data_IF_864336858674
#
_entry.id   IF_864336858674
#
_cell.length_a   1.000
_cell.length_b   1.000
_cell.length_c   1.000
_cell.angle_alpha   90.00
_cell.angle_beta   90.00
_cell.angle_gamma   90.00
#
_symmetry.space_group_name_H-M   'P 1'
#
loop_
_entity.id
_entity.type
_entity.pdbx_description
1 polymer ?
#
# COMPACT_ATOMS: atom_id res chain seq x y z
N UNK A 1 3.01 -13.79 -37.24
CA UNK A 1 2.65 -12.63 -37.78
C UNK A 1 2.20 -11.91 -36.46
N UNK A 2 2.44 -10.91 -36.26
CA UNK A 2 2.64 -10.07 -35.17
C UNK A 2 1.25 -9.70 -34.58
N UNK A 3 0.51 -9.34 -33.69
CA UNK A 3 -1.07 -9.42 -33.23
C UNK A 3 -0.32 -7.49 -33.13
N UNK A 4 -1.11 -6.54 -33.45
CA UNK A 4 -1.14 -5.52 -33.81
C UNK A 4 -1.98 -5.30 -32.40
N UNK A 5 -1.06 -4.86 -31.50
CA UNK A 5 -1.38 -4.62 -30.16
C UNK A 5 -2.30 -3.27 -30.53
N UNK A 6 -3.35 -3.07 -30.46
CA UNK A 6 -4.21 -1.64 -30.75
C UNK A 6 -3.98 -0.72 -29.47
N UNK A 7 -2.88 -0.01 -29.29
CA UNK A 7 -2.59 1.14 -27.90
C UNK A 7 -3.82 2.33 -28.53
N UNK A 8 -4.18 2.07 -29.09
CA UNK A 8 -5.39 3.18 -29.37
C UNK A 8 -6.90 2.78 -28.44
N UNK A 9 -6.80 1.61 -28.13
CA UNK A 9 -8.23 1.26 -27.02
C UNK A 9 -7.35 1.10 -25.79
N UNK A 10 -6.06 0.77 -25.40
CA UNK A 10 -5.26 1.03 -24.29
C UNK A 10 -5.26 2.80 -23.98
N UNK A 11 -5.17 3.43 -24.73
CA UNK A 11 -4.91 4.96 -24.10
C UNK A 11 -6.14 5.68 -24.01
N UNK A 12 -7.54 4.92 -24.92
CA UNK A 12 -9.03 5.42 -24.69
C UNK A 12 -9.09 5.00 -23.32
N UNK A 13 -9.00 4.15 -22.74
CA UNK A 13 -9.09 3.50 -21.48
C UNK A 13 -8.34 4.16 -20.30
N UNK A 14 -7.13 4.27 -20.81
CA UNK A 14 -6.43 5.04 -19.68
C UNK A 14 -6.67 6.85 -19.28
N UNK A 15 -7.18 7.14 -20.57
CA UNK A 15 -7.43 8.21 -20.44
C UNK A 15 -9.05 8.45 -19.80
N UNK A 16 -9.77 7.60 -19.60
CA UNK A 16 -11.50 7.59 -18.97
C UNK A 16 -10.73 6.81 -17.59
N UNK A 17 -10.13 6.66 -17.37
CA UNK A 17 -9.25 6.61 -15.63
C UNK A 17 -8.90 7.85 -15.35
N UNK A 18 -8.18 8.10 -16.00
CA UNK A 18 -7.22 9.01 -15.59
C UNK A 18 -8.46 10.66 -15.36
N UNK A 19 -9.70 10.48 -16.46
CA UNK A 19 -11.00 11.22 -16.08
C UNK A 19 -11.72 10.77 -14.91
N UNK A 20 -11.55 9.67 -14.74
CA UNK A 20 -12.27 9.01 -13.29
C UNK A 20 -11.54 9.38 -11.61
N UNK A 21 -10.46 10.01 -11.66
CA UNK A 21 -9.35 10.04 -10.53
C UNK A 21 -10.37 11.57 -10.00
N UNK A 22 -10.45 12.38 -11.22
CA UNK A 22 -10.73 14.00 -10.69
C UNK A 22 -12.31 14.07 -10.37
N UNK A 23 -13.21 12.81 -10.78
CA UNK A 23 -14.67 12.55 -10.86
C UNK A 23 -14.53 12.15 -9.22
N UNK A 24 -13.69 10.95 -8.96
CA UNK A 24 -13.67 10.39 -7.33
C UNK A 24 -12.88 11.83 -5.96
N UNK A 25 -12.03 12.21 -6.60
CA UNK A 25 -11.50 13.61 -6.07
C UNK A 25 -12.08 14.23 -5.44
N UNK A 26 -13.12 15.17 -6.65
CA UNK A 26 -14.51 15.93 -6.92
C UNK A 26 -15.20 14.84 -5.68
N UNK A 27 -15.53 13.95 -5.69
CA UNK A 27 -17.06 13.76 -4.77
C UNK A 27 -16.39 13.11 -3.31
N UNK A 28 -15.21 13.20 -2.89
CA UNK A 28 -15.03 12.87 -1.60
C UNK A 28 -15.09 14.31 -1.04
N UNK A 29 -15.06 15.77 -1.93
CA UNK A 29 -15.28 16.87 -1.35
C UNK A 29 -17.11 16.96 -1.40
N UNK A 30 -17.79 16.13 -1.42
CA UNK A 30 -19.56 16.47 -1.77
C UNK A 30 -19.93 15.72 -0.60
N UNK A 31 -19.40 15.71 0.43
CA UNK A 31 -20.08 15.03 1.83
C UNK A 31 -21.06 16.25 2.16
N UNK A 32 -21.68 17.50 1.54
CA UNK A 32 -22.36 18.09 1.95
C UNK A 32 -24.15 17.19 0.76
N UNK A 33 -24.18 16.92 2.17
CA UNK A 33 -25.46 16.09 1.52
C UNK A 33 -26.33 17.01 2.30
N UNK A 34 -27.04 17.90 1.88
CA UNK A 34 -28.36 17.79 2.51
C UNK A 34 -29.57 16.81 2.86
N UNK A 35 -29.07 17.12 4.60
CA UNK A 35 -30.22 16.30 5.40
C UNK A 35 -31.67 15.53 5.00
N UNK A 36 -31.79 15.86 3.61
CA UNK A 36 -33.11 15.64 2.98
C UNK A 36 -32.75 14.33 2.16
N UNK A 37 -32.66 13.47 3.29
CA UNK A 37 -32.66 11.93 2.46
C UNK A 37 -33.42 11.68 1.07
N UNK A 38 -33.33 10.62 -0.27
CA UNK A 38 -34.05 10.87 -1.01
C UNK A 38 -35.22 9.58 -0.73
N UNK A 39 -36.40 10.21 -1.07
CA UNK A 39 -37.41 9.36 -0.73
C UNK A 39 -37.73 8.20 -1.70
N UNK A 40 -36.64 7.47 -1.81
CA UNK A 40 -36.63 6.00 -1.95
C UNK A 40 -35.47 4.86 -1.54
N UNK A 41 -35.39 4.24 -0.36
CA UNK A 41 -34.43 3.79 0.16
C UNK A 41 -33.69 2.92 -0.41
N UNK A 42 -34.17 2.47 -1.68
CA UNK A 42 -33.45 1.02 -2.39
C UNK A 42 -32.42 1.93 -3.48
N UNK A 43 -32.60 3.04 -4.02
CA UNK A 43 -31.57 4.33 -5.00
C UNK A 43 -30.56 4.54 -4.24
N UNK A 44 -30.10 4.32 -2.71
CA UNK A 44 -29.18 5.15 -2.05
C UNK A 44 -28.34 3.61 -1.82
N UNK A 45 -28.98 2.45 -1.59
CA UNK A 45 -28.20 1.50 -1.38
C UNK A 45 -27.58 0.92 -2.95
N UNK A 46 -28.39 0.92 -3.82
CA UNK A 46 -27.96 0.52 -5.20
C UNK A 46 -26.84 1.94 -5.75
N UNK A 47 -26.97 3.21 -5.50
CA UNK A 47 -25.31 4.28 -5.40
C UNK A 47 -24.49 4.12 -4.36
N UNK A 48 -24.72 3.22 -3.11
CA UNK A 48 -23.86 3.36 -2.24
C UNK A 48 -22.98 1.93 -2.94
N UNK A 49 -23.55 0.79 -3.58
CA UNK A 49 -22.70 -0.25 -4.15
C UNK A 49 -22.47 0.46 -5.51
N UNK A 50 -22.64 1.09 -6.29
CA UNK A 50 -22.06 1.14 -7.43
C UNK A 50 -20.60 2.02 -7.05
N UNK A 51 -20.94 3.25 -6.03
CA UNK A 51 -19.93 3.67 -5.74
C UNK A 51 -18.82 2.64 -4.87
N UNK A 52 -19.22 2.09 -4.03
CA UNK A 52 -18.02 1.21 -3.70
C UNK A 52 -17.14 0.19 -4.93
N UNK A 53 -18.16 0.24 -5.16
CA UNK A 53 -17.48 -1.13 -6.82
C UNK A 53 -16.63 -0.14 -7.48
N UNK A 54 -16.98 1.24 -7.54
CA UNK A 54 -16.44 2.22 -8.64
C UNK A 54 -14.90 3.08 -8.35
N UNK A 55 -14.77 2.74 -6.28
CA UNK A 55 -13.60 2.77 -5.78
C UNK A 55 -12.76 2.05 -6.13
N UNK A 56 -12.99 0.69 -5.70
CA UNK A 56 -11.96 -0.24 -5.63
C UNK A 56 -11.80 -0.93 -7.29
N UNK A 57 -12.26 -0.76 -8.28
CA UNK A 57 -12.33 -0.50 -9.93
C UNK A 57 -11.05 0.48 -10.42
N UNK A 58 -11.66 2.18 -9.35
CA UNK A 58 -10.25 2.33 -9.55
C UNK A 58 -9.05 2.36 -9.42
N UNK A 59 -8.84 1.73 -8.26
CA UNK A 59 -7.89 1.33 -7.49
C UNK A 59 -6.96 0.46 -7.67
N UNK A 60 -7.79 -0.64 -8.43
CA UNK A 60 -7.11 -1.81 -9.71
C UNK A 60 -6.06 -1.16 -10.41
N UNK A 61 -7.06 -0.22 -11.27
CA UNK A 61 -6.54 0.35 -12.46
C UNK A 61 -4.87 1.26 -11.70
N UNK A 62 -5.61 1.92 -11.42
CA UNK A 62 -3.97 2.88 -10.19
C UNK A 62 -2.86 1.70 -10.16
N UNK A 63 -3.29 0.84 -9.11
CA UNK A 63 -2.27 0.04 -9.48
C UNK A 63 -1.91 -0.88 -10.59
N UNK A 64 -2.71 -0.83 -11.87
CA UNK A 64 -1.76 -2.29 -12.66
C UNK A 64 -1.46 -0.86 -13.51
N UNK A 65 -1.70 0.43 -13.74
CA UNK A 65 -0.95 1.89 -14.01
C UNK A 65 0.17 1.66 -13.50
N UNK A 66 0.35 1.64 -12.00
CA UNK A 66 1.45 1.85 -11.33
C UNK A 66 2.83 0.17 -11.53
N UNK A 67 2.00 -0.71 -11.81
CA UNK A 67 2.77 -2.07 -12.31
C UNK A 67 3.07 -1.30 -13.80
N UNK A 68 2.71 -1.23 -14.43
CA UNK A 68 2.81 -0.94 -16.05
C UNK A 68 4.58 0.10 -16.06
N UNK A 69 3.94 1.59 -15.22
CA UNK A 69 4.51 2.62 -15.68
C UNK A 69 5.62 2.74 -14.28
N UNK A 70 5.94 2.08 -13.07
CA UNK A 70 6.44 2.39 -11.85
C UNK A 70 7.65 1.33 -11.33
N UNK A 71 7.33 0.04 -12.06
CA UNK A 71 8.48 -0.77 -12.24
C UNK A 71 9.12 -0.94 -12.95
N UNK A 72 10.01 0.25 -11.98
CA UNK A 72 11.91 0.32 -12.16
C UNK A 72 12.56 -0.80 -11.68
N UNK A 73 13.36 -1.71 -12.08
CA UNK A 73 14.43 -2.72 -11.27
C UNK A 73 15.55 -1.48 -10.90
N UNK A 74 15.66 -1.08 -9.40
CA UNK A 74 16.20 -0.59 -8.54
C UNK A 74 16.39 -1.25 -7.44
N UNK A 75 17.74 -1.13 -6.97
CA UNK A 75 18.27 -2.26 -6.02
C UNK A 75 17.57 -2.18 -5.04
N UNK A 76 17.39 -0.70 -4.28
CA UNK A 76 16.01 -0.85 -2.85
C UNK A 76 15.21 -0.99 -3.01
N UNK A 77 14.77 -1.73 -3.91
CA UNK A 77 13.38 -2.16 -3.76
C UNK A 77 13.16 -3.97 -2.98
N UNK A 78 13.85 -4.64 -3.16
CA UNK A 78 14.17 -6.05 -2.32
C UNK A 78 14.16 -5.44 -0.88
N UNK A 79 15.14 -4.23 -0.39
CA UNK A 79 15.18 -3.73 0.77
C UNK A 79 13.83 -3.07 1.35
N UNK A 80 12.96 -2.20 0.68
CA UNK A 80 11.77 -1.49 0.95
C UNK A 80 10.96 -2.49 0.93
N UNK A 81 11.16 -3.47 0.32
CA UNK A 81 9.85 -4.78 0.37
C UNK A 81 9.98 -5.76 1.42
N UNK A 82 11.07 -5.59 1.81
CA UNK A 82 11.43 -6.57 3.41
C UNK A 82 11.41 -5.50 4.72
N UNK A 83 11.26 -4.37 4.39
CA UNK A 83 10.82 -3.14 5.83
C UNK A 83 9.39 -3.21 5.10
N UNK A 84 9.06 -3.19 4.58
CA UNK A 84 7.49 -2.65 4.64
C UNK A 84 6.49 -3.57 5.57
N UNK A 85 6.45 -4.46 5.84
CA UNK A 85 5.59 -5.51 6.47
C UNK A 85 5.68 -5.21 7.50
N UNK A 86 6.75 -5.43 8.33
CA UNK A 86 7.34 -5.22 9.78
C UNK A 86 7.20 -3.39 9.84
N UNK A 87 7.11 -2.51 9.02
CA UNK A 87 7.52 -1.56 9.43
C UNK A 87 5.61 -1.03 9.48
N UNK A 88 4.75 -1.61 8.46
CA UNK A 88 3.39 -1.63 8.84
C UNK A 88 2.93 -1.93 10.13
N UNK A 89 3.32 -3.30 10.50
CA UNK A 89 2.54 -3.96 11.64
C UNK A 89 3.14 -2.99 13.06
N UNK A 90 4.15 -2.77 13.31
CA UNK A 90 4.76 -1.64 14.49
C UNK A 90 4.29 -0.32 14.27
N UNK A 91 4.30 0.13 12.91
CA UNK A 91 3.60 1.76 12.95
C UNK A 91 1.91 2.23 13.25
N UNK A 92 1.04 1.31 13.35
CA UNK A 92 -0.13 1.07 14.22
C UNK A 92 -0.30 1.24 15.55
N UNK A 93 0.81 0.46 15.86
CA UNK A 93 0.99 0.66 17.81
C UNK A 93 1.38 1.78 18.11
N UNK A 94 3.08 2.11 17.35
CA UNK A 94 3.39 3.07 18.01
C UNK A 94 2.67 4.71 17.60
N UNK A 95 1.79 4.66 16.53
CA UNK A 95 1.07 5.70 16.32
C UNK A 95 -0.42 6.16 17.49
N UNK A 96 -0.66 4.81 18.04
CA UNK A 96 -1.60 4.36 19.31
C UNK A 96 -1.02 5.66 20.43
N UNK A 97 0.04 4.39 20.97
CA UNK A 97 1.16 5.43 21.92
C UNK A 97 1.30 6.89 21.92
N UNK A 98 2.08 7.09 20.41
CA UNK A 98 2.35 8.46 20.49
C UNK A 98 1.41 9.68 20.20
N UNK A 99 0.28 8.89 19.65
CA UNK A 99 -1.15 9.74 19.61
C UNK A 99 -2.01 9.82 20.98
N UNK A 100 -1.91 8.79 21.92
CA UNK A 100 -2.10 9.24 23.33
C UNK A 100 -1.18 10.14 24.04
N UNK A 101 -0.05 10.14 24.36
CA UNK A 101 0.75 10.98 24.52
C UNK A 101 0.76 12.67 24.11
N UNK A 102 0.80 12.80 23.33
CA UNK A 102 0.43 14.13 22.00
C UNK A 102 -0.73 14.84 22.17
N UNK A 103 -1.80 13.72 22.27
CA UNK A 103 -3.00 14.65 22.25
C UNK A 103 -3.13 14.65 23.84
N UNK A 104 -2.41 14.60 24.77
CA UNK A 104 -2.70 14.96 26.08
C UNK A 104 -2.30 16.42 26.65
N UNK A 105 -1.12 17.08 25.59
CA UNK A 105 -0.29 18.01 25.90
C UNK A 105 -1.20 19.37 25.38
N UNK A 106 -2.47 19.13 24.85
CA UNK A 106 -3.25 19.87 24.59
C UNK A 106 -2.60 21.33 23.51
N UNK A 107 -1.56 20.81 22.90
CA UNK A 107 -1.01 20.87 21.46
C UNK A 107 -1.94 21.68 20.27
N UNK A 108 -1.91 22.70 19.64
CA UNK A 108 -3.18 23.15 18.76
C UNK A 108 -2.94 22.04 17.63
N UNK A 109 -4.03 21.43 16.99
CA UNK A 109 -4.68 20.77 16.15
C UNK A 109 -3.10 20.00 15.26
N UNK A 110 -3.14 21.16 14.23
CA UNK A 110 -2.25 21.26 13.29
C UNK A 110 -0.50 20.51 13.72
N UNK A 111 -0.37 21.30 14.66
CA UNK A 111 1.11 20.87 15.61
C UNK A 111 1.48 19.41 16.17
N UNK A 112 0.02 19.31 16.76
CA UNK A 112 -0.25 17.65 17.26
C UNK A 112 -0.14 16.66 16.01
N UNK A 113 -0.94 16.84 14.91
CA UNK A 113 -0.94 15.91 13.64
C UNK A 113 -0.08 15.95 13.45
N UNK A 114 1.42 17.14 12.59
CA UNK A 114 2.92 16.75 12.51
C UNK A 114 3.98 16.04 12.82
N UNK A 115 3.74 16.56 14.30
CA UNK A 115 4.25 15.76 15.68
C UNK A 115 4.05 14.03 15.68
N UNK A 116 2.82 13.80 15.70
CA UNK A 116 2.66 12.58 15.48
C UNK A 116 2.28 11.78 14.44
N UNK A 117 2.75 12.62 13.35
CA UNK A 117 3.20 12.00 12.24
C UNK A 117 5.14 11.86 11.61
N UNK A 118 5.85 12.94 12.28
CA UNK A 118 6.80 12.63 12.23
C UNK A 118 7.81 11.64 13.46
N UNK A 119 6.82 11.61 14.52
CA UNK A 119 7.67 10.69 15.42
C UNK A 119 7.36 9.02 15.14
N UNK A 120 5.79 9.05 14.82
CA UNK A 120 5.71 7.76 14.42
C UNK A 120 6.46 7.25 13.35
N UNK A 121 6.67 7.68 12.34
CA UNK A 121 7.32 7.65 11.48
C UNK A 121 8.91 7.01 11.56
N UNK A 122 9.66 8.27 12.58
CA UNK A 122 11.06 7.97 13.03
C UNK A 122 10.89 6.53 14.28
N UNK A 123 9.85 6.65 14.87
CA UNK A 123 10.30 5.59 15.81
C UNK A 123 10.06 3.94 15.22
N UNK A 124 9.13 3.63 14.36
CA UNK A 124 8.84 2.47 13.55
C UNK A 124 10.26 2.46 12.70
N UNK A 125 10.89 3.32 12.33
CA UNK A 125 12.02 3.15 11.27
C UNK A 125 13.15 2.77 12.01
N UNK A 126 13.13 3.79 13.28
CA UNK A 126 14.79 3.03 14.69
C UNK A 126 13.97 1.80 15.05
N UNK A 127 12.57 1.53 15.23
CA UNK A 127 12.34 0.06 15.91
C UNK A 127 12.82 -0.87 14.76
N UNK A 128 12.26 -1.35 13.45
CA UNK A 128 12.81 -1.86 12.52
C UNK A 128 14.68 -1.85 12.07
N UNK A 129 15.26 -1.05 12.19
CA UNK A 129 16.84 -0.99 11.76
C UNK A 129 17.65 -1.41 13.30
N UNK A 130 16.81 -1.15 14.54
CA UNK A 130 17.70 -1.86 15.79
C UNK A 130 16.85 -3.22 15.94
N UNK A 131 15.90 -3.64 16.39
CA UNK A 131 15.09 -4.90 16.44
C UNK A 131 15.51 -6.10 15.22
N UNK A 132 14.68 -5.47 14.48
CA UNK A 132 14.64 -6.69 13.28
C UNK A 132 15.55 -6.85 12.45
N UNK A 133 16.71 -5.99 12.47
CA UNK A 133 17.92 -6.02 11.52
C UNK A 133 19.19 -7.30 12.26
N UNK A 134 18.89 -6.99 13.89
CA UNK A 134 19.96 -7.51 14.80
C UNK A 134 19.21 -8.67 14.92
N UNK A 135 18.22 -9.10 15.34
CA UNK A 135 17.67 -10.44 15.46
C UNK A 135 17.08 -11.58 14.35
N UNK A 136 17.87 -12.34 14.39
CA UNK A 136 17.74 -13.63 13.30
C UNK A 136 16.64 -14.14 13.54
N UNK A 137 15.52 -14.10 14.78
CA UNK A 137 14.33 -14.81 14.90
C UNK A 137 12.95 -14.19 14.48
N UNK A 138 13.23 -12.47 14.56
CA UNK A 138 12.20 -12.22 13.70
C UNK A 138 12.59 -11.61 12.50
N UNK A 139 13.33 -12.11 11.87
CA UNK A 139 13.68 -11.94 10.32
C UNK A 139 13.10 -13.57 10.08
N UNK A 140 12.77 -14.32 10.19
CA UNK A 140 12.38 -15.69 10.20
C UNK A 140 10.32 -15.39 10.59
N UNK A 141 10.30 -15.11 11.62
CA UNK A 141 8.75 -14.56 11.89
C UNK A 141 7.79 -13.75 10.86
N UNK A 142 9.04 -12.94 10.65
CA UNK A 142 8.04 -11.51 9.69
C UNK A 142 8.49 -12.48 7.97
N UNK A 143 8.72 -13.76 7.68
CA UNK A 143 8.82 -13.87 6.56
C UNK A 143 10.14 -14.10 5.50
N UNK A 144 10.86 -12.42 5.91
CA UNK A 144 11.96 -12.49 4.95
C UNK A 144 12.66 -13.49 4.88
N UNK A 145 12.63 -13.84 3.13
CA UNK A 145 13.60 -14.95 2.61
C UNK A 145 14.81 -15.25 3.18
N UNK A 146 15.43 -16.44 4.01
CA UNK A 146 16.41 -16.76 4.29
C UNK A 146 17.58 -16.65 3.54
N UNK A 147 18.39 -16.24 3.77
CA UNK A 147 19.31 -16.38 2.44
C UNK A 147 19.39 -17.85 1.57
N UNK A 148 19.28 -17.98 0.45
CA UNK A 148 18.56 -19.26 -0.53
C UNK A 148 20.43 -19.90 -0.90
N UNK A 149 21.41 -19.54 -0.23
CA UNK A 149 22.58 -20.29 -0.46
C UNK A 149 22.16 -22.15 -0.17
N UNK A 150 21.33 -22.46 0.87
CA UNK A 150 21.19 -24.15 0.68
C UNK A 150 20.87 -24.64 -0.69
N UNK A 151 19.91 -24.04 -1.54
CA UNK A 151 19.24 -24.66 -2.60
C UNK A 151 20.13 -24.75 -3.95
N UNK A 152 21.53 -23.57 -3.99
CA UNK A 152 22.36 -23.89 -5.01
C UNK A 152 23.04 -25.48 -4.86
N UNK A 153 23.17 -25.65 -3.60
CA UNK A 153 23.90 -27.05 -3.02
C UNK A 153 22.95 -28.42 -3.14
N UNK A 154 21.65 -28.41 -2.95
CA UNK A 154 20.84 -29.63 -3.13
C UNK A 154 21.07 -29.72 -4.53
N UNK A 155 20.92 -29.15 -5.76
CA UNK A 155 20.89 -29.13 -7.12
C UNK A 155 21.84 -29.82 -8.02
N UNK A 156 23.45 -29.15 -6.74
CA UNK A 156 24.74 -29.95 -7.15
C UNK A 156 24.52 -31.32 -6.64
N UNK A 157 24.39 -31.19 -5.37
CA UNK A 157 24.43 -32.82 -4.97
C UNK A 157 23.81 -33.95 -5.83
N UNK A 158 22.25 -33.58 -5.96
CA UNK A 158 21.15 -34.89 -6.99
C UNK A 158 22.37 -35.01 -8.05
N UNK A 159 23.00 -33.91 -9.15
CA UNK A 159 23.63 -34.13 -9.95
C UNK A 159 24.69 -35.20 -10.21
N UNK A 160 25.59 -34.91 -8.54
CA UNK A 160 27.02 -35.93 -8.60
C UNK A 160 26.28 -37.31 -8.21
N UNK A 161 25.28 -37.78 -7.87
CA UNK A 161 24.86 -38.81 -7.43
C UNK A 161 24.37 -39.63 -8.36
N UNK A 162 23.50 -38.91 -9.81
CA UNK A 162 23.27 -39.63 -10.90
C UNK A 162 24.17 -40.25 -12.05
N UNK A 163 25.55 -40.12 -11.86
CA UNK A 163 26.62 -40.66 -12.56
C UNK A 163 27.07 -41.61 -12.28
#
# INVERSE_FOLDING_TARGET
MGENRRYDIDWLRNLGILLLFPFHSARVFDYWDPQDGPIFPGVDILISILRTFNVWLTLAVILGFGHKFLNFPHKAIPYMNEAAFPIYIIHQSVLVVIGYYVLTINLGMILSFFLIMVLTLLISWLIYEFIIKRTAITRWIFGVKVNRNNQKNLVIWERHHEN
#
